data_IF_321995988035
#
_entry.id   IF_321995988035
#
_cell.length_a   1.000
_cell.length_b   1.000
_cell.length_c   1.000
_cell.angle_alpha   90.00
_cell.angle_beta   90.00
_cell.angle_gamma   90.00
#
_symmetry.space_group_name_H-M   'P 1'
#
loop_
_entity.id
_entity.type
_entity.pdbx_description
1 polymer ?
#
# COMPACT_ATOMS: atom_id res chain seq x y z
N UNK A 1 14.55 8.61 2.26
CA UNK A 1 13.12 8.96 1.68
C UNK A 1 12.50 8.75 3.37
N UNK A 2 12.13 8.05 4.26
CA UNK A 2 11.71 7.74 5.07
C UNK A 2 12.25 9.09 6.27
N UNK A 3 12.84 9.00 6.64
CA UNK A 3 14.06 10.36 7.48
C UNK A 3 12.96 11.52 7.15
N UNK A 4 12.89 11.68 5.86
CA UNK A 4 12.22 13.26 5.53
C UNK A 4 10.37 13.18 5.88
N UNK A 5 10.64 12.03 6.27
CA UNK A 5 8.85 12.01 6.68
C UNK A 5 8.51 11.61 8.33
N UNK A 6 9.92 11.67 9.24
CA UNK A 6 10.12 11.50 10.86
C UNK A 6 9.75 9.83 11.01
N UNK A 7 10.21 9.07 9.32
CA UNK A 7 9.46 7.61 9.86
C UNK A 7 11.16 6.74 10.46
N UNK A 8 10.81 5.71 11.03
CA UNK A 8 12.29 4.79 10.85
C UNK A 8 12.14 3.22 10.21
N UNK A 9 13.14 2.68 9.63
CA UNK A 9 12.86 1.35 8.67
C UNK A 9 12.09 0.46 9.02
N UNK A 10 11.76 0.39 10.68
CA UNK A 10 10.91 -0.19 11.59
C UNK A 10 9.50 -0.84 11.36
N UNK A 11 8.82 0.75 10.65
CA UNK A 11 7.66 0.59 10.52
C UNK A 11 7.32 -0.45 9.13
N UNK A 12 8.08 -1.01 8.80
CA UNK A 12 8.00 -2.32 7.51
C UNK A 12 7.91 -3.76 8.40
N UNK A 13 8.42 -3.66 9.81
CA UNK A 13 8.25 -4.39 10.92
C UNK A 13 6.93 -4.89 11.48
N UNK A 14 5.93 -3.71 11.49
CA UNK A 14 4.74 -3.31 12.01
C UNK A 14 3.66 -4.76 11.43
N UNK A 15 3.41 -4.85 12.74
CA UNK A 15 2.40 -5.92 12.60
C UNK A 15 0.78 -5.31 12.50
N UNK A 16 0.65 -5.03 11.18
CA UNK A 16 -0.41 -4.27 11.24
C UNK A 16 -2.17 -4.56 11.63
N UNK A 17 -1.86 -6.16 11.05
CA UNK A 17 -3.37 -6.62 11.08
C UNK A 17 -3.29 -7.46 12.52
N UNK A 18 -2.71 -7.71 13.04
CA UNK A 18 -2.52 -8.27 14.70
C UNK A 18 -3.34 -6.51 15.41
N UNK A 19 -2.73 -5.35 14.52
CA UNK A 19 -2.80 -4.30 15.60
C UNK A 19 -4.48 -4.04 14.81
N UNK A 20 -4.62 -4.14 14.08
CA UNK A 20 -6.29 -3.88 13.74
C UNK A 20 -7.22 -4.96 14.20
N UNK A 21 -6.97 -6.26 14.43
CA UNK A 21 -7.52 -6.77 15.06
C UNK A 21 -7.89 -6.72 16.58
N UNK A 22 -6.98 -5.98 17.38
CA UNK A 22 -6.94 -5.60 18.63
C UNK A 22 -8.15 -4.39 18.50
N UNK A 23 -8.81 -3.74 17.29
CA UNK A 23 -9.17 -2.53 17.25
C UNK A 23 -8.30 -1.61 17.06
N UNK A 24 -7.01 -0.94 17.51
CA UNK A 24 -6.06 -0.09 17.29
C UNK A 24 -6.03 0.22 15.88
N UNK A 25 -4.96 1.47 15.80
CA UNK A 25 -4.81 2.27 14.78
C UNK A 25 -3.10 1.68 14.27
N UNK A 26 -2.60 1.26 13.14
CA UNK A 26 -1.51 1.30 13.20
C UNK A 26 -0.92 2.22 13.12
N UNK A 27 0.48 2.16 13.03
CA UNK A 27 1.68 3.44 12.52
C UNK A 27 1.70 3.40 11.02
N UNK A 28 1.49 2.32 10.39
CA UNK A 28 1.56 2.16 8.72
C UNK A 28 0.28 3.59 8.74
N UNK A 29 -0.86 2.74 8.72
CA UNK A 29 -2.34 3.92 8.71
C UNK A 29 -1.85 5.59 8.99
N UNK A 30 -1.99 5.59 10.15
CA UNK A 30 -1.03 7.14 10.53
C UNK A 30 -0.49 7.57 9.62
N UNK A 31 0.68 6.86 8.68
CA UNK A 31 1.39 7.35 8.06
C UNK A 31 0.71 7.55 6.86
N UNK A 32 -0.02 6.68 6.16
CA UNK A 32 -1.42 6.43 5.18
C UNK A 32 -1.87 7.75 5.09
N UNK A 33 -2.29 7.84 6.59
CA UNK A 33 -3.29 9.69 6.26
C UNK A 33 -2.65 10.31 6.60
N UNK A 34 -1.07 10.70 6.46
CA UNK A 34 -0.68 12.26 6.53
C UNK A 34 -0.10 11.74 4.90
N UNK A 35 -0.03 11.05 4.18
CA UNK A 35 0.62 10.94 2.78
C UNK A 35 -0.18 11.09 1.94
N UNK A 36 -1.71 10.80 2.34
CA UNK A 36 -2.70 11.20 1.39
C UNK A 36 -3.14 12.29 1.55
N UNK A 37 -3.01 13.46 2.87
CA UNK A 37 -2.90 14.89 2.95
C UNK A 37 -1.74 15.50 2.45
N UNK A 38 -1.13 15.46 2.49
CA UNK A 38 0.61 15.58 1.05
C UNK A 38 0.31 15.15 -0.09
N UNK A 39 -1.13 14.68 -0.54
CA UNK A 39 -1.47 14.67 -1.82
C UNK A 39 -0.78 13.60 -2.31
N UNK A 40 -0.65 12.94 -1.63
CA UNK A 40 0.37 11.16 -2.04
C UNK A 40 -1.11 10.05 -2.31
N UNK A 41 -1.06 9.61 -3.43
CA UNK A 41 -1.91 8.53 -4.19
C UNK A 41 -1.35 7.43 -3.81
N UNK A 42 -0.63 7.02 -3.64
CA UNK A 42 0.29 5.77 -2.94
C UNK A 42 1.41 6.00 -3.07
N UNK A 43 1.69 4.01 -2.28
CA UNK A 43 3.11 3.66 -1.84
C UNK A 43 3.73 3.04 -2.48
N UNK A 44 5.17 2.63 -2.81
CA UNK A 44 5.78 1.05 -2.61
C UNK A 44 6.90 1.35 -1.85
N UNK A 45 6.86 0.04 -1.54
CA UNK A 45 7.90 -0.48 -0.20
C UNK A 45 7.99 -1.48 -0.20
N UNK A 46 9.35 -1.97 0.92
CA UNK A 46 9.95 -3.32 1.08
C UNK A 46 8.72 -4.20 1.40
N UNK A 47 8.60 -5.35 0.37
CA UNK A 47 7.95 -6.56 1.08
C UNK A 47 8.66 -7.43 2.56
N UNK A 48 7.75 -7.68 3.54
CA UNK A 48 8.32 -8.24 4.38
C UNK A 48 7.64 -9.55 4.38
N UNK A 49 7.31 -10.45 3.93
CA UNK A 49 6.59 -12.10 3.51
C UNK A 49 8.42 -11.83 2.10
N UNK A 50 8.47 -10.85 1.42
CA UNK A 50 9.38 -11.86 0.30
C UNK A 50 10.08 -10.91 0.38
N UNK A 51 11.90 -11.26 1.07
CA UNK A 51 12.96 -9.92 1.10
C UNK A 51 13.49 -10.07 -0.71
N UNK A 52 13.92 -8.66 -0.55
CA UNK A 52 14.04 -8.11 -1.83
C UNK A 52 13.33 -7.40 -3.18
N UNK A 53 11.32 -8.70 -2.30
CA UNK A 53 10.09 -7.87 -3.42
C UNK A 53 9.79 -6.77 -3.08
N UNK A 54 9.01 -5.92 -3.73
CA UNK A 54 8.50 -4.96 -3.35
C UNK A 54 6.59 -5.06 -3.41
N UNK A 55 6.13 -3.90 -2.15
CA UNK A 55 4.67 -3.56 -2.66
C UNK A 55 4.51 -2.94 -2.84
N UNK A 56 3.16 -2.61 -3.70
CA UNK A 56 2.51 -1.32 -3.76
C UNK A 56 1.20 -1.60 -2.98
N UNK A 57 1.02 -0.13 -2.47
CA UNK A 57 -0.26 -0.17 -1.98
C UNK A 57 -0.82 1.46 -3.18
N UNK A 58 -2.19 1.27 -3.41
CA UNK A 58 -2.69 2.32 -3.99
C UNK A 58 -4.06 2.87 -3.24
N UNK A 59 -3.98 4.04 -3.56
CA UNK A 59 -5.02 4.67 -2.03
C UNK A 59 -5.95 5.46 -3.32
N UNK A 60 -5.63 6.25 -4.07
CA UNK A 60 -6.83 6.91 -5.10
C UNK A 60 -5.67 6.79 -6.42
N UNK A 61 -6.65 6.13 -6.84
CA UNK A 61 -6.72 6.06 -8.68
C UNK A 61 -7.65 5.78 -9.13
N UNK A 62 -8.08 6.00 -10.52
CA UNK A 62 -9.15 5.95 -10.84
C UNK A 62 -9.78 6.95 -10.55
N UNK A 63 -9.98 7.59 -9.92
CA UNK A 63 -10.72 8.85 -9.32
C UNK A 63 -10.40 9.48 -11.18
N UNK A 64 -11.42 10.93 -10.85
CA UNK A 64 -11.22 12.18 -11.61
C UNK A 64 -9.76 12.80 -11.18
N UNK A 65 -9.40 13.54 -11.78
CA UNK A 65 -7.92 14.22 -11.74
C UNK A 65 -6.82 13.34 -10.71
N UNK A 66 -7.05 11.74 -10.51
CA UNK A 66 -5.96 11.19 -10.33
C UNK A 66 -5.22 10.19 -11.03
N UNK A 67 -4.02 9.54 -10.68
CA UNK A 67 -3.33 8.47 -11.70
C UNK A 67 -4.58 7.40 -11.91
N UNK A 68 -4.14 7.26 -13.63
CA UNK A 68 -4.84 5.98 -13.69
C UNK A 68 -4.45 4.72 -13.47
N UNK A 69 -4.86 3.55 -13.44
CA UNK A 69 -4.49 2.36 -13.34
C UNK A 69 -5.01 1.64 -14.29
N UNK A 70 -4.58 0.80 -14.62
CA UNK A 70 -5.44 -0.20 -16.37
C UNK A 70 -4.50 -1.15 -16.08
N UNK A 71 -5.66 -2.44 -16.50
CA UNK A 71 -5.13 -3.46 -16.71
C UNK A 71 -4.77 -4.26 -17.92
N UNK A 72 -3.74 -4.61 -18.22
CA UNK A 72 -3.61 -5.40 -19.64
C UNK A 72 -3.91 -6.98 -19.28
N UNK A 73 -4.69 -7.00 -20.26
CA UNK A 73 -5.03 -8.78 -20.17
C UNK A 73 -5.79 -8.80 -21.56
N UNK A 74 -5.13 -9.18 -22.24
CA UNK A 74 -5.68 -9.15 -24.09
C UNK A 74 -6.03 -10.64 -24.29
N UNK A 75 -5.45 -11.49 -23.76
CA UNK A 75 -5.85 -12.97 -23.93
C UNK A 75 -6.94 -13.48 -22.81
N UNK A 76 -7.03 -12.02 -21.87
CA UNK A 76 -8.39 -13.22 -20.73
C UNK A 76 -7.58 -14.24 -20.24
N UNK A 77 -6.63 -13.93 -19.77
CA UNK A 77 -6.06 -14.95 -18.63
C UNK A 77 -5.83 -14.56 -17.16
N UNK A 78 -6.07 -13.40 -16.85
CA UNK A 78 -6.32 -13.25 -15.35
C UNK A 78 -8.05 -13.73 -15.03
N UNK A 79 -7.56 -14.60 -13.67
CA UNK A 79 -8.92 -15.12 -13.44
C UNK A 79 -10.04 -13.99 -12.79
N UNK A 80 -11.10 -14.33 -13.29
CA UNK A 80 -12.11 -13.47 -12.70
C UNK A 80 -12.92 -13.38 -11.81
N UNK A 81 -12.30 -13.85 -10.85
CA UNK A 81 -13.05 -14.20 -9.37
C UNK A 81 -11.32 -13.79 -8.30
N UNK A 82 -11.76 -13.95 -6.81
CA UNK A 82 -10.61 -13.17 -6.29
C UNK A 82 -9.20 -14.83 -5.91
N UNK A 83 -9.46 -16.00 -6.57
CA UNK A 83 -8.96 -17.19 -6.94
C UNK A 83 -7.39 -16.98 -7.16
N UNK A 84 -7.00 -15.41 -7.58
CA UNK A 84 -5.62 -15.06 -7.89
C UNK A 84 -4.87 -14.08 -6.56
N UNK A 85 -5.40 -13.86 -5.76
CA UNK A 85 -4.79 -13.08 -4.59
C UNK A 85 -5.48 -13.40 -3.30
#
# INVERSE_FOLDING_TARGET
VLTKLGVTPDIHRCEWRDIMDQGLVPETHTLRDRLIADGQHGVIYPSFMSPGGTCVALWRWNENNAPRLKVIDPDHRLPKTPASW
#
